data_IF_353529201089
#
_entry.id   IF_353529201089
#
_cell.length_a   1.000
_cell.length_b   1.000
_cell.length_c   1.000
_cell.angle_alpha   90.00
_cell.angle_beta   90.00
_cell.angle_gamma   90.00
#
_symmetry.space_group_name_H-M   'P 1'
#
loop_
_entity.id
_entity.type
_entity.pdbx_description
1 polymer ?
#
# COMPACT_ATOMS: atom_id res chain seq x y z
N UNK A 1 3.60 -0.17 -14.27
CA UNK A 1 2.11 -0.51 -14.35
C UNK A 1 2.14 -0.86 -12.80
N UNK A 2 0.80 0.02 -11.76
CA UNK A 2 0.88 0.46 -10.66
C UNK A 2 -1.01 -0.38 -9.85
N UNK A 3 -0.44 -0.60 -8.69
CA UNK A 3 -1.81 -0.90 -8.18
C UNK A 3 -2.24 -0.13 -7.04
N UNK A 4 -3.79 0.23 -6.46
CA UNK A 4 -4.52 0.60 -5.64
C UNK A 4 -4.27 -0.13 -4.18
N UNK A 5 -3.73 0.76 -3.29
CA UNK A 5 -3.29 -0.12 -2.19
C UNK A 5 -4.32 0.43 -0.75
N UNK A 6 -4.79 0.21 0.03
CA UNK A 6 -5.61 0.36 0.51
C UNK A 6 -4.68 0.16 2.14
N UNK A 7 -4.25 1.11 2.41
CA UNK A 7 -3.50 0.78 3.64
C UNK A 7 -3.75 1.75 5.34
N UNK A 8 -3.47 1.16 6.54
CA UNK A 8 -3.69 1.60 7.46
C UNK A 8 -1.90 2.19 8.33
N UNK A 9 -2.11 3.22 8.57
CA UNK A 9 -0.83 4.01 9.21
C UNK A 9 -1.26 4.60 10.58
N UNK A 10 -1.03 3.35 11.64
CA UNK A 10 -1.71 4.14 13.04
C UNK A 10 -3.34 3.82 12.86
N UNK A 11 -3.70 4.87 13.40
CA UNK A 11 -5.34 5.20 13.23
C UNK A 11 -5.42 5.66 12.57
N UNK A 12 -5.12 5.82 11.10
CA UNK A 12 -5.51 6.54 9.96
C UNK A 12 -5.52 5.71 8.88
N UNK A 13 -6.29 5.32 7.62
CA UNK A 13 -6.73 4.82 6.10
C UNK A 13 -6.14 5.90 5.44
N UNK A 14 -5.48 5.00 4.49
CA UNK A 14 -5.41 5.85 3.22
C UNK A 14 -5.44 5.11 2.04
N UNK A 15 -5.52 5.70 1.17
CA UNK A 15 -5.77 5.28 -0.15
C UNK A 15 -4.30 5.57 -1.23
N UNK A 16 -3.83 4.73 -2.04
CA UNK A 16 -2.56 5.22 -2.81
C UNK A 16 -2.71 4.19 -4.34
N UNK A 17 -2.15 4.79 -5.13
CA UNK A 17 -1.33 4.05 -6.55
C UNK A 17 0.13 3.55 -6.17
N UNK A 18 0.19 2.76 -6.27
CA UNK A 18 2.16 2.55 -5.93
C UNK A 18 2.64 1.28 -6.99
N UNK A 19 3.64 1.32 -7.42
CA UNK A 19 4.43 0.17 -8.20
C UNK A 19 4.60 -1.14 -7.40
N UNK A 20 4.88 -1.92 -7.88
CA UNK A 20 5.39 -3.18 -7.23
C UNK A 20 6.67 -3.35 -6.61
N UNK A 21 8.01 -2.58 -6.68
CA UNK A 21 8.70 -2.56 -5.91
C UNK A 21 8.32 -1.41 -5.00
N UNK A 22 7.36 -0.44 -5.37
CA UNK A 22 6.89 0.61 -3.98
C UNK A 22 6.15 -0.25 -2.87
N UNK A 23 5.45 -1.18 -3.51
CA UNK A 23 4.79 -2.04 -2.45
C UNK A 23 5.38 -2.95 -1.73
N UNK A 24 6.80 -3.58 -2.10
CA UNK A 24 7.37 -4.05 -1.51
C UNK A 24 8.14 -2.86 -0.45
N UNK A 25 8.37 -1.83 -0.70
CA UNK A 25 9.03 -1.19 0.59
C UNK A 25 8.47 -1.14 1.39
N UNK A 26 6.86 -0.52 1.02
CA UNK A 26 5.96 -0.18 2.00
C UNK A 26 5.79 -1.31 3.12
N UNK A 27 5.91 -3.02 2.35
CA UNK A 27 5.55 -3.80 3.46
C UNK A 27 6.64 -4.19 4.52
N UNK A 28 7.92 -3.44 3.92
CA UNK A 28 8.88 -4.11 5.29
C UNK A 28 8.90 -2.52 6.36
N UNK A 29 8.40 -1.96 5.91
CA UNK A 29 7.80 -0.84 6.55
C UNK A 29 6.81 -1.48 8.07
N UNK A 30 7.13 -1.22 8.84
CA UNK A 30 5.86 -2.10 10.26
C UNK A 30 5.14 -1.17 10.42
N UNK A 31 5.36 0.07 10.92
CA UNK A 31 4.11 1.17 10.92
C UNK A 31 3.05 1.14 10.02
N UNK A 32 3.32 0.83 8.83
CA UNK A 32 2.23 0.22 7.47
C UNK A 32 1.68 -0.82 7.73
N UNK A 33 0.47 -0.73 7.65
CA UNK A 33 -0.11 -2.04 7.43
C UNK A 33 -0.90 -2.09 6.23
N UNK A 34 -0.89 -2.97 5.13
CA UNK A 34 -1.68 -2.85 3.93
C UNK A 34 -2.94 -4.13 4.14
N UNK A 35 -3.68 -3.74 3.85
CA UNK A 35 -5.46 -3.93 3.90
C UNK A 35 -5.40 -4.60 2.85
N UNK A 36 -5.40 -3.90 1.75
CA UNK A 36 -6.07 -4.36 0.57
C UNK A 36 -4.78 -4.15 -0.75
N UNK A 37 -4.60 -5.05 -1.25
CA UNK A 37 -3.84 -4.43 -2.79
C UNK A 37 -4.87 -5.17 -4.10
N UNK A 38 -4.85 -3.89 -4.96
CA UNK A 38 -5.89 -4.22 -6.80
C UNK A 38 -5.34 -3.88 -7.21
N UNK A 39 -5.68 -4.87 -8.69
CA UNK A 39 -4.57 -4.22 -9.71
C UNK A 39 -5.51 -2.92 -9.88
N UNK A 40 -4.72 -1.68 -10.44
CA UNK A 40 -5.29 -0.29 -10.40
C UNK A 40 -5.57 0.01 -12.04
N UNK A 41 -4.72 -0.30 -12.95
CA UNK A 41 -5.25 -0.89 -14.24
C UNK A 41 -4.31 -1.57 -15.37
#
# INVERSE_FOLDING_TARGET
MKYEVFYQLGNQKGIGYFSDNEIDYLKKNTDIEIINVKRGN
#
